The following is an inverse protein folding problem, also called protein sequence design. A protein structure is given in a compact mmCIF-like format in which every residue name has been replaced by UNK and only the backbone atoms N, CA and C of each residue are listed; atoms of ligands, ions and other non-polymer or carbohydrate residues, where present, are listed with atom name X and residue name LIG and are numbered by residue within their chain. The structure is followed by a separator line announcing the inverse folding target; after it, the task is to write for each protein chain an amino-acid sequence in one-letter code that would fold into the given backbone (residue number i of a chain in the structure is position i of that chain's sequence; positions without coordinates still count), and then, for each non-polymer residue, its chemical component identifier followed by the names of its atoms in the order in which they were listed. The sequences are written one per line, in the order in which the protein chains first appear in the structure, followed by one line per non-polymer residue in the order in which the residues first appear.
data_IF_667213763374
#
_entry.id   IF_667213763374
#
_cell.length_a   1.000
_cell.length_b   1.000
_cell.length_c   1.000
_cell.angle_alpha   90.00
_cell.angle_beta   90.00
_cell.angle_gamma   90.00
#
_symmetry.space_group_name_H-M   'P 1'
#
loop_
_entity.id
_entity.type
_entity.pdbx_description
1 polymer ?
#
# COMPACT_ATOMS: atom_id res chain seq x y z
N UNK A 1 -18.86 4.24 -1.34
CA UNK A 1 -17.77 5.05 -2.02
C UNK A 1 -16.62 4.21 -2.19
N UNK A 2 -15.95 4.20 -3.61
CA UNK A 2 -14.69 3.25 -4.05
C UNK A 2 -13.56 4.19 -3.14
N UNK A 3 -12.32 2.93 -3.54
CA UNK A 3 -11.38 3.92 -2.63
C UNK A 3 -10.31 4.94 -3.44
N UNK A 4 -10.96 5.11 -4.86
CA UNK A 4 -10.36 6.25 -5.37
C UNK A 4 -11.09 7.61 -5.14
N UNK A 5 -12.39 7.55 -5.15
CA UNK A 5 -13.49 8.47 -4.54
C UNK A 5 -13.00 8.93 -2.72
N UNK A 6 -12.45 8.02 -2.02
CA UNK A 6 -12.06 8.19 -0.41
C UNK A 6 -10.82 8.99 -0.44
N UNK A 7 -10.21 8.45 -1.29
CA UNK A 7 -8.39 8.97 -1.33
C UNK A 7 -8.83 10.65 -1.89
N UNK A 8 -9.60 11.02 -3.07
CA UNK A 8 -9.63 12.05 -3.26
C UNK A 8 -11.13 13.08 -2.98
N UNK A 9 -11.76 12.45 -1.97
CA UNK A 9 -11.93 13.69 -0.64
C UNK A 9 -10.62 13.64 0.41
N UNK A 10 -9.82 12.93 0.47
CA UNK A 10 -9.00 13.31 1.26
C UNK A 10 -7.52 14.16 0.75
N UNK A 11 -7.96 14.43 -0.64
CA UNK A 11 -6.79 15.37 -1.11
C UNK A 11 -5.69 14.74 -1.56
N UNK A 12 -5.82 13.31 -1.86
CA UNK A 12 -4.60 12.32 -2.64
C UNK A 12 -5.37 11.89 -3.86
N UNK A 13 -4.56 12.23 -5.34
CA UNK A 13 -4.97 11.71 -6.24
C UNK A 13 -3.79 10.48 -6.68
N UNK A 14 -4.83 9.58 -6.65
CA UNK A 14 -4.22 7.95 -7.08
C UNK A 14 -2.97 7.85 -8.61
N UNK A 15 -1.98 7.77 -8.87
CA UNK A 15 -1.19 7.45 -9.43
C UNK A 15 -0.84 6.17 -9.99
N UNK A 16 -1.50 5.19 -9.30
CA UNK A 16 -1.07 3.81 -9.55
C UNK A 16 -2.21 2.95 -10.05
N UNK A 17 -2.42 1.52 -10.00
CA UNK A 17 -3.40 0.65 -10.25
C UNK A 17 -3.37 -0.48 -8.86
N UNK A 18 -2.21 0.19 -8.08
CA UNK A 18 -2.02 -0.79 -6.63
C UNK A 18 -3.62 -1.35 -5.86
N UNK A 19 -4.41 -0.45 -5.97
CA UNK A 19 -5.54 -0.71 -5.18
C UNK A 19 -6.47 -1.85 -6.36
N UNK A 20 -6.87 -1.62 -7.48
CA UNK A 20 -6.68 -3.19 -8.45
C UNK A 20 -6.74 -4.04 -8.72
N UNK A 21 -4.63 -3.96 -8.33
CA UNK A 21 -4.05 -5.19 -8.72
C UNK A 21 -4.23 -5.88 -7.26
N UNK A 22 -4.06 -5.04 -6.24
CA UNK A 22 -4.43 -6.15 -5.10
C UNK A 22 -5.97 -6.38 -4.93
N UNK A 23 -6.46 -5.84 -5.20
CA UNK A 23 -8.21 -6.29 -5.04
C UNK A 23 -8.52 -7.43 -5.88
N UNK A 24 -7.62 -7.59 -7.10
CA UNK A 24 -7.91 -8.60 -7.97
C UNK A 24 -6.79 -9.88 -7.17
N UNK A 25 -6.04 -9.98 -6.83
CA UNK A 25 -4.90 -10.56 -5.85
C UNK A 25 -5.75 -11.32 -4.47
N UNK A 26 -6.30 -10.65 -4.36
CA UNK A 26 -7.63 -10.79 -3.08
C UNK A 26 -8.29 -12.17 -3.21
N UNK A 27 -9.08 -12.28 -5.05
CA UNK A 27 -9.83 -13.07 -5.20
C UNK A 27 -8.89 -14.69 -5.33
N UNK A 28 -7.51 -14.57 -5.21
CA UNK A 28 -6.79 -15.55 -5.72
C UNK A 28 -5.84 -16.33 -4.57
N UNK A 29 -6.28 -15.61 -3.64
CA UNK A 29 -5.59 -15.52 -1.84
C UNK A 29 -4.03 -15.27 -1.53
N UNK A 30 -3.66 -15.94 -0.68
CA UNK A 30 -2.39 -15.14 0.17
C UNK A 30 -1.32 -15.30 -0.54
N UNK A 31 -0.69 -15.84 -1.29
CA UNK A 31 -0.24 -16.59 -2.26
C UNK A 31 -0.05 -15.18 -3.20
N UNK A 32 -1.15 -15.12 -3.51
CA UNK A 32 -1.25 -14.16 -5.23
C UNK A 32 -1.22 -12.58 -4.35
N UNK A 33 -1.67 -12.04 -3.29
CA UNK A 33 -1.56 -10.95 -2.49
C UNK A 33 0.13 -10.85 -2.27
N UNK A 34 0.89 -11.77 -1.64
CA UNK A 34 2.40 -12.44 -1.82
C UNK A 34 3.01 -11.75 -3.21
N UNK A 35 2.87 -12.18 -3.89
CA UNK A 35 3.21 -12.45 -5.24
C UNK A 35 3.19 -10.70 -5.79
N UNK A 36 1.93 -10.60 -5.62
CA UNK A 36 1.99 -8.93 -6.72
C UNK A 36 2.53 -7.58 -5.71
N UNK A 37 2.81 -7.98 -4.34
CA UNK A 37 3.34 -7.55 -3.38
C UNK A 37 4.81 -7.25 -3.95
N UNK A 38 5.29 -8.72 -3.80
CA UNK A 38 6.93 -8.78 -4.43
C UNK A 38 7.35 -8.54 -5.68
N UNK A 39 6.45 -7.89 -6.60
CA UNK A 39 6.32 -7.76 -7.71
C UNK A 39 6.25 -5.95 -7.66
N UNK A 40 5.08 -5.22 -7.15
CA UNK A 40 5.04 -4.27 -6.82
C UNK A 40 6.22 -3.24 -6.54
N UNK A 41 6.79 -3.30 -5.51
CA UNK A 41 7.63 -3.50 -4.52
C UNK A 41 8.87 -3.45 -4.87
N UNK A 42 9.28 -4.73 -5.86
CA UNK A 42 10.59 -4.54 -6.55
C UNK A 42 10.62 -4.08 -7.57
N UNK A 43 9.70 -3.10 -8.54
CA UNK A 43 10.03 -2.08 -9.04
C UNK A 43 9.97 -0.82 -9.22
N UNK A 44 9.06 -1.26 -7.84
CA UNK A 44 8.66 0.58 -7.68
C UNK A 44 9.01 0.88 -6.38
N UNK A 45 9.59 0.67 -5.17
CA UNK A 45 10.18 0.85 -3.96
C UNK A 45 11.21 2.21 -4.69
N UNK A 46 12.00 2.10 -5.35
CA UNK A 46 12.84 3.37 -5.88
C UNK A 46 11.95 4.69 -6.08
N UNK A 47 10.83 4.46 -6.81
CA UNK A 47 10.21 5.85 -7.09
C UNK A 47 9.84 6.24 -5.27
N UNK A 48 9.55 7.61 -4.82
CA UNK A 48 9.00 7.87 -3.45
C UNK A 48 7.72 7.75 -3.61
N UNK A 49 6.86 8.62 -5.01
CA UNK A 49 5.44 8.41 -4.74
C UNK A 49 4.73 7.65 -5.07
N UNK A 50 5.20 6.23 -5.99
CA UNK A 50 4.68 5.10 -5.88
C UNK A 50 5.14 4.22 -4.28
N UNK A 51 5.87 4.43 -3.61
CA UNK A 51 6.20 3.92 -3.26
C UNK A 51 5.60 4.06 -1.43
N UNK A 52 5.20 5.54 -1.24
CA UNK A 52 3.95 6.31 -0.50
C UNK A 52 2.64 5.44 -1.10
N UNK A 53 2.19 5.93 -2.04
CA UNK A 53 0.95 4.88 -2.26
C UNK A 53 0.70 3.71 -2.19
N UNK A 54 1.49 2.76 -2.85
CA UNK A 54 2.34 1.10 -2.39
C UNK A 54 1.64 1.17 -0.89
N UNK A 55 2.10 1.81 0.26
CA UNK A 55 1.93 1.72 1.44
C UNK A 55 0.63 1.88 1.99
N UNK A 56 -0.49 2.80 1.59
CA UNK A 56 -1.11 3.80 2.11
C UNK A 56 -2.01 2.70 1.37
N UNK A 57 -1.90 2.17 -0.44
CA UNK A 57 -3.02 0.74 -0.23
C UNK A 57 -2.71 -0.27 0.37
N UNK A 58 -1.51 -0.84 1.20
CA UNK A 58 -1.25 -1.69 2.28
C UNK A 58 -2.54 -1.95 3.52
N UNK A 59 -1.84 -0.58 4.43
CA UNK A 59 -2.54 -0.17 5.06
C UNK A 59 -4.59 0.33 4.96
N UNK A 60 -4.97 0.32 3.98
CA UNK A 60 -6.08 0.29 3.81
C UNK A 60 -6.55 -1.18 3.60
N UNK A 61 -6.00 -2.04 2.69
CA UNK A 61 -6.41 -3.36 2.95
C UNK A 61 -6.24 -4.07 4.24
N UNK A 62 -5.09 -3.48 5.43
CA UNK A 62 -5.48 -4.06 6.45
C UNK A 62 -6.96 -3.65 7.31
N UNK A 63 -7.50 -2.51 6.95
CA UNK A 63 -8.34 -1.71 7.39
C UNK A 63 -9.80 -2.68 6.75
N UNK A 64 -9.78 -2.89 5.61
CA UNK A 64 -10.99 -3.79 5.07
C UNK A 64 -11.39 -5.31 5.76
N UNK A 65 -9.55 -5.70 5.95
CA UNK A 65 -9.96 -7.11 6.36
C UNK A 65 -9.92 -7.31 7.53
N UNK A 66 -9.72 -6.71 8.34
CA UNK A 66 -9.48 -6.30 10.12
C UNK A 66 -10.58 -7.07 10.62
N UNK A 67 -12.10 -7.01 10.26
CA UNK A 67 -12.70 -7.96 10.69
C UNK A 67 -13.34 -9.55 10.30
N UNK A 68 -13.02 -9.02 9.21
CA UNK A 68 -13.68 -10.55 8.38
C UNK A 68 -12.60 -11.77 8.26
N UNK A 69 -11.36 -11.33 7.36
CA UNK A 69 -10.36 -12.40 7.12
C UNK A 69 -8.73 -11.85 7.76
N UNK A 70 -8.76 -12.31 9.08
CA UNK A 70 -7.91 -11.93 9.87
C UNK A 70 -6.40 -12.78 9.28
N UNK A 71 -6.18 -13.74 8.62
CA UNK A 71 -4.90 -14.29 7.70
C UNK A 71 -4.82 -13.11 6.92
N UNK A 72 -5.83 -12.69 6.25
CA UNK A 72 -5.42 -11.46 5.05
C UNK A 72 -4.80 -10.38 5.41
N UNK A 73 -5.52 -9.94 6.52
CA UNK A 73 -5.28 -8.48 7.82
C UNK A 73 -3.84 -8.81 7.86
N UNK A 74 -3.68 -9.81 8.98
CA UNK A 74 -1.98 -10.51 8.77
C UNK A 74 -1.04 -10.11 8.11
N UNK A 75 -1.29 -10.59 6.66
CA UNK A 75 -0.24 -10.59 5.59
C UNK A 75 -0.19 -9.20 5.20
N UNK A 76 -1.64 -8.36 5.14
CA UNK A 76 -0.87 -6.78 4.58
C UNK A 76 -0.37 -5.99 6.00
N UNK A 77 -0.62 -6.44 7.21
CA UNK A 77 -0.01 -6.13 7.86
C UNK A 77 1.69 -6.10 8.12
N UNK A 78 1.94 -7.28 7.70
CA UNK A 78 3.27 -7.69 7.33
C UNK A 78 4.13 -7.37 6.54
N UNK A 79 2.90 -7.01 5.14
CA UNK A 79 3.65 -6.43 3.87
C UNK A 79 3.96 -4.40 4.32
N UNK A 80 2.84 -4.30 4.64
CA UNK A 80 2.71 -2.95 5.08
C UNK A 80 4.08 -2.52 6.20
N UNK A 81 4.41 -3.44 6.97
CA UNK A 81 5.76 -2.59 7.81
C UNK A 81 6.75 -3.01 7.14
N UNK A 82 6.93 -4.20 5.82
CA UNK A 82 8.18 -3.51 5.30
C UNK A 82 8.88 -2.76 4.62
N UNK A 83 7.32 -2.65 3.95
CA UNK A 83 7.31 -1.35 2.95
C UNK A 83 7.61 -0.06 3.97
N UNK A 84 7.05 0.09 4.91
CA UNK A 84 7.20 1.46 5.92
C UNK A 84 8.19 1.68 6.52
N UNK A 85 8.89 0.28 6.77
CA UNK A 85 10.54 0.32 7.62
C UNK A 85 11.30 1.10 6.30
N UNK A 86 11.10 0.24 4.90
CA UNK A 86 11.81 0.33 3.60
C UNK A 86 11.85 2.08 3.51
N UNK A 87 10.66 2.48 3.62
CA UNK A 87 10.31 4.27 3.36
C UNK A 87 11.45 5.02 3.94
N UNK A 88 10.78 4.53 5.86
CA UNK A 88 12.05 5.14 6.57
C UNK A 88 13.50 5.33 6.34
N UNK A 89 13.69 3.85 6.09
CA UNK A 89 15.12 3.85 5.79
C UNK A 89 15.58 4.55 4.67
N UNK A 90 15.38 4.72 3.64
CA UNK A 90 15.73 4.97 2.15
C UNK A 90 15.39 6.82 1.81
N UNK A 91 13.93 7.02 2.27
CA UNK A 91 13.70 8.35 1.91
C UNK A 91 14.20 9.02 2.91
N UNK A 92 14.53 10.09 2.33
CA UNK A 92 15.05 11.57 2.96
C UNK A 92 14.78 13.02 1.90
N UNK A 93 14.81 13.88 2.99
CA UNK A 93 14.73 15.33 2.70
C UNK A 93 12.96 15.06 2.15
N UNK A 94 12.90 15.92 0.84
CA UNK A 94 11.68 16.16 0.59
C UNK A 94 10.94 14.72 0.26
N UNK A 95 11.13 13.77 0.07
CA UNK A 95 10.68 12.38 -0.25
C UNK A 95 10.19 12.00 0.81
N UNK A 96 10.96 11.80 2.20
CA UNK A 96 10.75 11.34 3.53
C UNK A 96 9.64 12.36 3.95
N UNK A 97 9.39 13.37 3.64
CA UNK A 97 8.45 14.52 3.99
C UNK A 97 7.43 14.64 3.90
N UNK A 98 7.35 13.91 2.28
CA UNK A 98 5.80 13.72 1.18
C UNK A 98 5.41 12.22 1.61
N UNK A 99 6.36 11.33 1.78
CA UNK A 99 6.14 9.99 2.59
C UNK A 99 5.00 10.32 3.41
N UNK A 100 5.44 10.80 5.00
CA UNK A 100 4.78 11.72 6.45
C UNK A 100 3.17 12.07 5.92
N UNK A 101 3.73 13.24 5.03
CA UNK A 101 2.67 14.08 4.90
C UNK A 101 0.95 13.01 4.05
N UNK A 102 1.79 12.56 3.40
CA UNK A 102 0.67 11.48 2.68
C UNK A 102 0.37 9.84 3.60
N UNK A 103 0.97 10.01 4.58
CA UNK A 103 0.42 8.59 5.58
C UNK A 103 0.04 8.78 6.92
N UNK A 104 0.25 10.04 7.32
CA UNK A 104 -0.27 10.87 8.72
C UNK A 104 -2.08 10.84 8.35
#
# INVERSE_FOLDING_TARGET
MTFKEFMQENGYELQTTFWEDFSIADRFGLAAVLDTFNRAFREWKGDYKFLTELTLVLNHKIWQYYENRPDMAVLYNTLWEQADQYAKENLKGNELSYYWEVTD
#
